data_IF_122980626374
#
_entry.id   IF_122980626374
#
_cell.length_a   1.000
_cell.length_b   1.000
_cell.length_c   1.000
_cell.angle_alpha   90.00
_cell.angle_beta   90.00
_cell.angle_gamma   90.00
#
_symmetry.space_group_name_H-M   'P 1'
#
loop_
_entity.id
_entity.type
_entity.pdbx_description
1 polymer ?
#
# COMPACT_ATOMS: atom_id res chain seq x y z
N UNK A 1 -10.10 19.06 2.52
CA UNK A 1 -9.67 17.78 3.53
C UNK A 1 -10.19 16.60 3.90
N UNK A 2 -11.39 17.07 4.80
CA UNK A 2 -12.46 16.15 4.88
C UNK A 2 -13.68 15.44 4.08
N UNK A 3 -13.71 16.30 2.58
CA UNK A 3 -14.52 15.95 1.88
C UNK A 3 -13.61 14.63 1.25
N UNK A 4 -12.95 14.44 0.72
CA UNK A 4 -11.69 13.62 0.08
C UNK A 4 -11.36 12.23 0.75
N UNK A 5 -11.03 12.26 2.86
CA UNK A 5 -11.53 11.59 3.74
C UNK A 5 -12.83 10.14 3.20
N UNK A 6 -13.71 11.22 3.67
CA UNK A 6 -15.17 10.51 3.92
C UNK A 6 -15.47 9.89 2.36
N UNK A 7 -15.32 10.29 1.33
CA UNK A 7 -15.27 9.14 -0.06
C UNK A 7 -14.07 8.43 -0.09
N UNK A 8 -13.10 8.50 0.43
CA UNK A 8 -12.36 7.41 0.65
C UNK A 8 -12.60 6.11 1.32
N UNK A 9 -13.18 6.51 2.74
CA UNK A 9 -13.85 5.80 3.99
C UNK A 9 -15.17 5.11 3.07
N UNK A 10 -15.60 5.95 2.39
CA UNK A 10 -17.19 5.40 1.57
C UNK A 10 -16.76 4.02 0.62
N UNK A 11 -15.43 3.93 0.02
CA UNK A 11 -15.15 3.17 -0.82
C UNK A 11 -14.28 2.40 -0.71
N UNK A 12 -13.49 2.06 0.59
CA UNK A 12 -12.47 1.23 0.90
C UNK A 12 -12.98 -0.18 0.99
N UNK A 13 -13.76 -0.34 1.31
CA UNK A 13 -14.17 -1.90 0.92
C UNK A 13 -14.44 -2.28 0.01
N UNK A 14 -14.87 -1.75 -0.96
CA UNK A 14 -15.12 -2.06 -2.52
C UNK A 14 -13.61 -1.96 -3.36
N UNK A 15 -13.08 -1.22 -2.75
CA UNK A 15 -11.32 -1.27 -3.44
C UNK A 15 -10.09 -1.72 -3.09
N UNK A 16 -10.68 -2.40 -1.92
CA UNK A 16 -9.83 -3.67 -1.29
C UNK A 16 -9.88 -5.14 -1.71
N UNK A 17 -11.05 -5.02 -2.03
CA UNK A 17 -11.74 -6.58 -2.87
C UNK A 17 -10.61 -6.23 -4.39
N UNK A 18 -10.70 -5.24 -4.85
CA UNK A 18 -10.39 -5.00 -6.94
C UNK A 18 -9.05 -5.92 -6.40
N UNK A 19 -8.86 -6.96 -7.94
CA UNK A 19 -7.97 -6.96 -8.16
C UNK A 19 -7.05 -5.91 -8.56
N UNK A 20 -5.84 -6.37 -8.49
CA UNK A 20 -4.38 -5.12 -9.45
C UNK A 20 -5.18 -5.75 -11.14
N UNK A 21 -5.69 -4.52 -11.57
CA UNK A 21 -5.87 -4.63 -12.31
C UNK A 21 -4.52 -4.87 -14.04
N UNK A 22 -3.95 -4.45 -13.99
CA UNK A 22 -2.47 -4.91 -14.61
C UNK A 22 -1.61 -5.60 -13.79
N UNK A 23 -1.11 -6.43 -13.50
CA UNK A 23 -0.40 -7.67 -12.33
C UNK A 23 1.29 -7.06 -13.25
N UNK A 24 1.52 -7.40 -14.49
CA UNK A 24 2.88 -7.08 -14.85
C UNK A 24 3.16 -5.72 -14.64
N UNK A 25 2.45 -5.03 -14.54
CA UNK A 25 2.53 -3.05 -14.59
C UNK A 25 2.86 -2.92 -13.04
N UNK A 26 2.20 -3.62 -12.77
CA UNK A 26 2.69 -3.42 -10.62
C UNK A 26 3.67 -4.43 -10.26
N UNK A 27 4.32 -5.51 -10.82
CA UNK A 27 5.55 -6.61 -10.73
C UNK A 27 6.20 -5.17 -11.13
N UNK A 28 6.43 -5.02 -12.29
CA UNK A 28 7.27 -3.74 -12.59
C UNK A 28 7.45 -2.76 -11.94
N UNK A 29 6.85 -2.27 -11.35
CA UNK A 29 7.04 -0.60 -9.95
C UNK A 29 7.28 -1.40 -9.12
N UNK A 30 7.18 -2.87 -8.58
CA UNK A 30 7.91 -3.10 -7.22
C UNK A 30 9.33 -3.56 -7.78
N UNK A 31 9.80 -4.00 -9.04
CA UNK A 31 11.17 -4.10 -9.28
C UNK A 31 12.04 -3.09 -9.21
N UNK A 32 11.38 -1.93 -9.99
CA UNK A 32 12.00 -0.90 -10.18
C UNK A 32 12.04 0.15 -8.81
N UNK A 33 11.35 -0.03 -7.87
CA UNK A 33 11.40 0.61 -6.68
C UNK A 33 12.37 0.28 -5.67
N UNK A 34 12.09 -1.50 -5.60
CA UNK A 34 13.53 -1.93 -4.85
C UNK A 34 15.01 -1.80 -5.57
N UNK A 35 15.10 -1.37 -6.78
CA UNK A 35 16.68 -1.24 -7.43
C UNK A 35 17.38 -0.56 -5.78
N UNK A 36 16.00 0.87 -5.73
CA UNK A 36 16.89 1.87 -5.09
C UNK A 36 16.97 1.51 -3.44
N UNK A 37 16.73 0.25 -3.08
CA UNK A 37 16.31 -0.03 -1.49
C UNK A 37 17.88 -0.46 -1.04
N UNK A 38 18.00 0.03 -0.10
CA UNK A 38 19.09 -0.74 0.85
C UNK A 38 18.50 -1.40 2.51
N UNK A 39 18.79 -2.49 2.80
CA UNK A 39 18.08 -3.20 3.86
C UNK A 39 18.55 -2.37 5.32
N UNK A 40 19.37 -1.32 5.48
CA UNK A 40 18.95 -0.47 6.36
C UNK A 40 18.60 0.91 6.26
N UNK A 41 17.95 1.05 5.51
CA UNK A 41 16.55 2.39 4.69
C UNK A 41 15.41 2.09 5.77
N UNK A 42 15.19 3.59 6.22
CA UNK A 42 13.77 3.71 6.63
C UNK A 42 13.14 4.36 5.52
N UNK A 43 12.20 3.39 5.30
CA UNK A 43 10.67 3.90 4.03
C UNK A 43 9.79 4.92 4.49
N UNK A 44 9.54 6.26 3.76
CA UNK A 44 7.81 6.19 4.25
C UNK A 44 7.39 6.14 2.95
N UNK A 45 6.29 5.53 3.13
CA UNK A 45 4.89 5.23 2.07
C UNK A 45 3.61 6.30 2.28
N UNK A 46 3.62 7.00 1.41
CA UNK A 46 2.43 8.23 1.64
C UNK A 46 0.97 7.71 1.16
N UNK A 47 -0.16 7.78 1.31
CA UNK A 47 -1.12 7.34 0.42
C UNK A 47 -1.01 5.72 0.17
N UNK A 48 -0.60 5.37 1.34
CA UNK A 48 -0.24 3.70 0.86
C UNK A 48 -1.99 3.06 0.54
N UNK A 49 -3.06 3.12 0.73
CA UNK A 49 -4.45 2.81 0.75
C UNK A 49 -4.39 1.59 1.59
N UNK A 50 -4.84 0.57 1.09
CA UNK A 50 -4.40 -0.95 1.87
C UNK A 50 -3.38 -1.76 2.80
N UNK A 51 -1.63 -0.92 2.02
CA UNK A 51 -0.63 -1.52 2.45
C UNK A 51 0.00 -2.43 2.06
N UNK A 52 -0.91 -2.66 0.66
CA UNK A 52 0.09 -3.99 -0.07
C UNK A 52 1.31 -3.60 -0.75
N UNK A 53 1.47 -2.42 -1.22
CA UNK A 53 2.84 -2.33 -1.53
C UNK A 53 3.82 -2.19 -0.63
N UNK A 54 3.63 -1.60 0.39
CA UNK A 54 4.40 -1.51 1.85
C UNK A 54 4.70 -2.74 2.27
N UNK A 55 3.88 -4.04 2.13
CA UNK A 55 3.73 -5.00 2.92
C UNK A 55 4.93 -6.03 1.65
N UNK A 56 4.64 -5.62 0.35
CA UNK A 56 5.27 -6.17 -0.15
C UNK A 56 6.97 -5.38 -0.43
N UNK A 57 7.01 -4.36 -0.50
CA UNK A 57 8.28 -3.76 0.32
C UNK A 57 9.05 -4.31 1.38
N UNK A 58 8.54 -4.18 2.70
CA UNK A 58 9.30 -4.66 3.95
C UNK A 58 10.25 -5.25 4.01
N UNK A 59 10.66 -6.25 3.02
CA UNK A 59 11.61 -7.43 2.99
C UNK A 59 12.93 -7.07 2.67
N UNK A 60 13.18 -5.76 1.96
CA UNK A 60 14.05 -5.60 1.37
C UNK A 60 14.72 -3.93 1.82
N UNK A 61 14.06 -3.60 3.00
CA UNK A 61 14.47 -2.46 4.18
C UNK A 61 14.10 -2.64 5.23
N UNK A 62 14.49 -1.98 6.57
CA UNK A 62 15.38 -1.58 7.69
C UNK A 62 13.19 -1.54 8.66
N UNK A 63 12.67 -0.87 7.85
CA UNK A 63 11.41 -0.43 8.47
C UNK A 63 10.27 0.63 7.04
N UNK A 64 9.38 0.30 6.91
CA UNK A 64 8.59 0.97 6.38
C UNK A 64 7.62 1.94 7.46
N UNK A 65 7.31 2.86 7.00
CA UNK A 65 5.96 3.31 7.56
C UNK A 65 5.11 4.08 6.80
N UNK A 66 3.94 3.38 6.74
CA UNK A 66 2.89 3.43 5.69
C UNK A 66 1.80 4.35 6.43
N UNK A 67 1.56 5.72 5.56
CA UNK A 67 0.45 6.08 6.03
C UNK A 67 -0.37 6.41 5.13
N UNK A 68 -1.82 6.69 5.40
CA UNK A 68 -2.90 7.35 4.35
C UNK A 68 -3.81 7.98 5.89
N UNK A 69 -4.62 8.55 4.82
CA UNK A 69 -5.41 10.16 5.71
C UNK A 69 -6.79 9.52 5.74
N UNK A 70 -7.38 8.02 4.82
CA UNK A 70 -8.09 7.57 5.19
C UNK A 70 -8.55 6.33 6.04
N UNK A 71 -8.85 6.38 7.39
CA UNK A 71 -8.77 5.40 8.38
C UNK A 71 -9.12 3.84 7.64
N UNK A 72 -10.05 3.64 6.72
CA UNK A 72 -10.81 3.03 6.51
C UNK A 72 -9.76 2.02 5.46
N UNK A 73 -9.06 2.89 4.62
CA UNK A 73 -8.35 2.31 3.84
C UNK A 73 -6.84 1.24 5.03
N UNK A 74 -6.85 1.64 5.94
CA UNK A 74 -5.84 1.43 6.56
C UNK A 74 -6.24 0.02 7.51
N UNK A 75 -7.88 0.06 7.95
CA UNK A 75 -8.45 -1.13 8.90
C UNK A 75 -8.73 -1.94 7.73
N UNK A 76 -9.56 -1.65 6.68
CA UNK A 76 -10.00 -2.33 5.43
C UNK A 76 -8.79 -3.45 4.82
N UNK A 77 -7.65 -3.42 4.65
CA UNK A 77 -6.62 -4.15 4.41
C UNK A 77 -6.53 -5.55 5.08
N UNK A 78 -7.07 -6.06 3.86
CA UNK A 78 -7.26 -7.59 3.96
C UNK A 78 -5.85 -7.85 4.52
N UNK A 79 -5.92 -9.30 5.99
CA UNK A 79 -5.01 -9.77 6.29
C UNK A 79 -4.32 -10.24 5.53
N UNK A 80 -3.42 -10.41 5.90
CA UNK A 80 -1.89 -11.11 4.65
C UNK A 80 -2.24 -12.66 3.94
N UNK A 81 -3.37 -13.18 4.50
CA UNK A 81 -3.98 -14.67 3.46
C UNK A 81 -4.53 -14.65 2.04
N UNK A 82 -4.52 -13.20 1.12
CA UNK A 82 -5.50 -13.64 0.42
C UNK A 82 -4.56 -12.87 -0.68
N UNK A 83 -2.77 -12.48 -0.86
CA UNK A 83 -2.30 -12.69 -1.96
C UNK A 83 -1.27 -13.77 -2.09
#
# INVERSE_FOLDING_TARGET
MNASAKFWNKVAEGYSRQPIADEAAYQKKLQVTREYFQHSMNVLEVGCGTGSTAIAHAPYVKHIRAIDFSSNMIEGGLPIAYW
#
